data_IF_192440571665
#
_entry.id   IF_192440571665
#
_cell.length_a   1.000
_cell.length_b   1.000
_cell.length_c   1.000
_cell.angle_alpha   90.00
_cell.angle_beta   90.00
_cell.angle_gamma   90.00
#
_symmetry.space_group_name_H-M   'P 1'
#
loop_
_entity.id
_entity.type
_entity.pdbx_description
1 polymer ?
#
# COMPACT_ATOMS: atom_id res chain seq x y z
N UNK A 1 -32.63 -61.63 33.50
CA UNK A 1 -32.77 -60.57 34.22
C UNK A 1 -33.54 -59.38 33.10
N UNK A 2 -35.03 -59.47 32.40
CA UNK A 2 -36.00 -59.52 33.74
C UNK A 2 -35.75 -59.18 35.38
N UNK A 3 -36.84 -58.53 35.73
CA UNK A 3 -38.61 -59.13 35.32
C UNK A 3 -38.92 -56.99 35.61
N UNK A 4 -39.74 -56.93 35.00
CA UNK A 4 -41.66 -57.47 34.88
C UNK A 4 -42.34 -56.87 36.32
N UNK A 5 -43.20 -56.06 35.94
CA UNK A 5 -45.06 -56.50 36.11
C UNK A 5 -45.94 -55.00 36.18
N UNK A 6 -46.77 -55.48 35.70
CA UNK A 6 -48.31 -54.48 35.72
C UNK A 6 -48.98 -56.13 36.12
N UNK A 7 -50.41 -55.97 36.00
CA UNK A 7 -51.43 -55.04 36.59
C UNK A 7 -52.71 -55.26 37.36
N UNK A 8 -53.53 -54.64 37.72
CA UNK A 8 -55.12 -54.95 38.04
C UNK A 8 -55.50 -54.19 39.74
N UNK A 9 -56.51 -54.30 40.25
CA UNK A 9 -57.85 -54.67 39.56
C UNK A 9 -58.86 -53.24 40.12
N UNK A 10 -60.53 -53.38 39.94
CA UNK A 10 -61.28 -52.43 40.04
C UNK A 10 -62.65 -53.20 41.33
N UNK A 11 -63.57 -52.35 41.19
CA UNK A 11 -64.12 -51.10 41.19
C UNK A 11 -65.09 -50.09 42.28
N UNK A 12 -65.97 -50.89 42.86
CA UNK A 12 -67.28 -50.51 42.14
C UNK A 12 -68.06 -49.73 42.56
N UNK A 13 -69.15 -48.77 41.92
CA UNK A 13 -70.72 -48.24 41.65
C UNK A 13 -71.15 -47.32 43.14
N UNK A 14 -72.40 -46.42 42.21
CA UNK A 14 -73.33 -46.55 41.79
C UNK A 14 -74.14 -45.18 41.82
N UNK A 15 -75.16 -45.04 40.82
CA UNK A 15 -76.21 -44.13 41.04
C UNK A 15 -76.61 -42.69 40.45
N UNK A 16 -77.59 -42.32 39.71
CA UNK A 16 -78.47 -43.04 38.63
C UNK A 16 -79.67 -41.70 38.42
N UNK A 17 -79.93 -41.56 36.77
CA UNK A 17 -81.09 -40.80 36.40
C UNK A 17 -81.46 -39.46 36.85
N UNK A 18 -82.46 -38.39 36.05
CA UNK A 18 -83.08 -38.79 34.98
C UNK A 18 -83.72 -37.68 34.53
N UNK A 19 -83.73 -36.49 33.08
CA UNK A 19 -84.55 -35.62 32.70
C UNK A 19 -86.29 -35.79 32.71
N UNK A 20 -86.97 -34.38 32.13
CA UNK A 20 -87.15 -34.59 30.79
C UNK A 20 -87.51 -32.84 30.23
N UNK A 21 -86.60 -32.51 29.07
CA UNK A 21 -87.33 -31.98 27.86
C UNK A 21 -88.09 -30.69 27.20
N UNK A 22 -89.05 -29.96 26.40
CA UNK A 22 -87.85 -29.18 25.58
C UNK A 22 -88.80 -27.90 25.18
N UNK A 23 -88.51 -26.74 24.44
CA UNK A 23 -89.01 -25.64 24.03
C UNK A 23 -89.15 -24.76 24.78
N UNK A 24 -89.20 -23.16 23.75
CA UNK A 24 -89.48 -23.04 22.04
C UNK A 24 -88.69 -21.70 21.94
N UNK A 25 -89.10 -21.27 21.24
CA UNK A 25 -88.72 -19.76 20.70
C UNK A 25 -90.09 -19.68 19.15
N UNK A 26 -89.99 -17.92 18.85
CA UNK A 26 -89.31 -16.97 18.99
C UNK A 26 -90.32 -15.48 19.40
N UNK A 27 -90.05 -14.42 19.94
CA UNK A 27 -91.16 -13.31 19.54
C UNK A 27 -89.86 -11.95 19.52
N UNK A 28 -90.26 -11.03 19.05
CA UNK A 28 -89.74 -9.50 18.82
C UNK A 28 -90.31 -9.05 18.45
N UNK A 29 -90.59 -6.87 18.18
CA UNK A 29 -89.59 -6.66 19.39
C UNK A 29 -90.26 -5.41 20.18
N UNK A 30 -90.31 -4.69 20.53
CA UNK A 30 -90.34 -3.02 20.23
C UNK A 30 -88.94 -2.15 20.44
N UNK A 31 -88.59 -0.83 20.35
CA UNK A 31 -86.80 -0.52 19.93
C UNK A 31 -86.93 0.55 20.82
N UNK A 32 -85.60 1.63 20.94
CA UNK A 32 -85.30 2.60 21.03
C UNK A 32 -84.33 2.41 22.52
N UNK A 33 -83.29 3.26 22.73
CA UNK A 33 -82.46 4.13 21.58
C UNK A 33 -80.51 3.46 21.24
N UNK A 34 -79.99 4.07 20.65
CA UNK A 34 -78.72 3.66 20.94
C UNK A 34 -77.83 4.47 21.81
N UNK A 35 -76.17 4.08 22.39
CA UNK A 35 -75.08 4.70 22.55
C UNK A 35 -74.12 3.82 21.25
N UNK A 36 -73.19 5.23 20.83
CA UNK A 36 -72.65 5.09 20.08
C UNK A 36 -71.03 4.82 20.69
N UNK A 37 -70.58 3.62 20.13
CA UNK A 37 -69.17 2.63 20.89
C UNK A 37 -68.51 2.63 19.62
N UNK A 38 -67.25 3.12 19.17
CA UNK A 38 -66.40 2.55 18.17
C UNK A 38 -66.12 1.88 18.15
N UNK A 39 -65.85 0.33 17.86
CA UNK A 39 -65.09 -1.10 17.85
C UNK A 39 -64.22 -0.44 17.13
N UNK A 40 -63.06 -0.17 17.61
CA UNK A 40 -61.71 -0.77 17.65
C UNK A 40 -61.18 -2.09 17.08
N UNK A 41 -61.01 -1.98 15.27
CA UNK A 41 -60.46 -3.40 15.37
C UNK A 41 -59.57 -4.02 15.89
N UNK A 42 -58.80 -5.25 15.80
CA UNK A 42 -57.32 -5.24 16.96
C UNK A 42 -56.66 -4.73 16.27
N UNK A 43 -55.20 -4.04 16.45
CA UNK A 43 -54.44 -3.74 16.10
C UNK A 43 -53.65 -5.18 15.03
N UNK A 44 -53.30 -4.92 13.76
CA UNK A 44 -52.51 -5.87 13.28
C UNK A 44 -51.16 -5.96 14.22
N UNK A 45 -50.14 -6.99 14.20
CA UNK A 45 -48.57 -6.66 14.78
C UNK A 45 -48.28 -5.94 13.90
N UNK A 46 -47.36 -4.72 13.90
CA UNK A 46 -45.99 -4.52 12.82
C UNK A 46 -45.84 -5.17 12.03
N UNK A 47 -45.81 -5.05 10.63
CA UNK A 47 -44.97 -5.98 10.04
C UNK A 47 -43.49 -5.80 10.33
N UNK A 48 -43.06 -7.50 9.99
CA UNK A 48 -41.69 -7.43 10.38
C UNK A 48 -40.76 -6.02 9.45
N UNK A 49 -39.72 -5.40 9.64
CA UNK A 49 -38.96 -4.83 8.92
C UNK A 49 -38.80 -5.35 7.65
N UNK A 50 -39.25 -4.90 6.56
CA UNK A 50 -38.89 -5.47 5.42
C UNK A 50 -37.49 -5.59 5.21
N UNK A 51 -37.03 -6.66 5.41
CA UNK A 51 -35.56 -6.67 4.91
C UNK A 51 -35.03 -6.30 3.88
N UNK A 52 -35.72 -6.51 2.56
CA UNK A 52 -35.53 -5.97 1.51
C UNK A 52 -36.61 -4.99 1.03
N UNK A 53 -36.43 -3.72 0.51
CA UNK A 53 -37.29 -3.01 0.10
C UNK A 53 -37.04 -2.68 -1.59
N UNK A 54 -37.39 -3.95 -2.09
CA UNK A 54 -37.02 -4.30 -3.92
C UNK A 54 -35.63 -3.38 -4.02
N UNK A 55 -35.81 -3.64 -5.42
CA UNK A 55 -34.38 -3.59 -6.07
C UNK A 55 -34.15 -2.14 -5.89
N UNK A 56 -32.27 -2.16 -6.00
CA UNK A 56 -31.16 -1.23 -5.98
C UNK A 56 -31.14 -0.23 -6.49
N UNK A 57 -32.19 0.65 -6.88
CA UNK A 57 -32.66 1.59 -8.01
C UNK A 57 -32.60 2.96 -7.60
N UNK A 58 -32.51 3.85 -8.23
CA UNK A 58 -32.71 5.65 -7.86
C UNK A 58 -34.32 5.44 -8.01
N UNK A 59 -34.64 5.90 -6.27
CA UNK A 59 -36.00 5.88 -6.25
C UNK A 59 -35.95 5.49 -4.67
N UNK A 60 -35.28 4.29 -4.86
CA UNK A 60 -35.84 3.05 -3.54
C UNK A 60 -35.31 3.97 -1.91
N UNK A 61 -36.58 4.41 -1.27
CA UNK A 61 -36.62 5.30 0.11
C UNK A 61 -35.36 4.56 0.81
N UNK A 62 -34.67 3.16 1.19
CA UNK A 62 -33.60 2.84 2.12
C UNK A 62 -32.26 3.01 1.30
N UNK A 63 -32.10 3.16 0.17
CA UNK A 63 -30.90 3.42 -0.74
C UNK A 63 -30.97 5.43 -0.23
N UNK A 64 -32.00 5.97 -0.84
CA UNK A 64 -32.19 7.48 -0.48
C UNK A 64 -31.85 7.56 1.08
N UNK A 65 -32.52 6.98 2.09
CA UNK A 65 -31.88 7.41 3.53
C UNK A 65 -30.57 6.71 3.92
N UNK A 66 -29.99 5.69 3.30
CA UNK A 66 -28.52 5.23 3.75
C UNK A 66 -27.79 6.41 3.45
N UNK A 67 -28.07 7.11 1.92
CA UNK A 67 -27.04 7.76 1.04
C UNK A 67 -26.90 8.84 1.72
N UNK A 68 -28.22 9.41 2.17
CA UNK A 68 -28.31 10.83 2.75
C UNK A 68 -27.72 10.47 4.38
N UNK A 69 -27.67 9.84 5.21
CA UNK A 69 -26.81 9.36 6.53
C UNK A 69 -25.71 9.16 6.25
N UNK A 70 -24.90 8.86 5.27
CA UNK A 70 -23.50 8.82 4.92
C UNK A 70 -23.24 10.30 4.33
N UNK A 71 -24.37 10.78 3.74
CA UNK A 71 -23.63 12.05 2.98
C UNK A 71 -23.47 12.94 4.54
N UNK A 72 -24.42 13.09 5.41
CA UNK A 72 -24.43 13.69 6.33
C UNK A 72 -23.47 13.47 7.46
N UNK A 73 -23.09 12.26 7.67
CA UNK A 73 -21.98 11.70 8.40
C UNK A 73 -20.27 12.27 8.00
N UNK A 74 -20.34 11.97 6.75
CA UNK A 74 -19.08 12.52 5.76
C UNK A 74 -18.99 14.09 6.02
N UNK A 75 -20.21 14.84 5.45
CA UNK A 75 -20.26 16.29 5.55
C UNK A 75 -19.94 16.62 7.09
N UNK A 76 -19.99 15.94 8.28
CA UNK A 76 -19.79 16.26 9.55
C UNK A 76 -18.07 16.16 9.83
N UNK A 77 -18.03 14.78 9.44
CA UNK A 77 -16.17 15.04 9.60
C UNK A 77 -15.63 15.51 8.82
N UNK A 78 -15.80 16.21 7.79
CA UNK A 78 -14.94 17.06 6.59
C UNK A 78 -15.35 18.90 7.15
N UNK A 79 -16.38 18.82 8.26
CA UNK A 79 -16.38 20.33 8.81
C UNK A 79 -15.60 20.19 9.79
N UNK A 80 -15.57 19.15 10.42
CA UNK A 80 -15.38 19.50 11.91
C UNK A 80 -13.66 19.06 11.77
N UNK A 81 -12.84 18.49 11.50
CA UNK A 81 -11.35 18.56 10.61
C UNK A 81 -11.07 20.12 10.51
N UNK A 82 -11.64 21.03 10.41
CA UNK A 82 -10.92 22.47 10.63
C UNK A 82 -11.44 22.95 12.06
N UNK A 83 -11.71 22.09 12.71
CA UNK A 83 -11.70 22.77 14.38
C UNK A 83 -11.06 21.96 15.54
N UNK A 84 -10.23 20.84 15.01
CA UNK A 84 -9.10 20.50 16.51
C UNK A 84 -9.73 19.53 17.17
N UNK A 85 -10.72 19.12 17.97
CA UNK A 85 -11.66 18.70 18.92
C UNK A 85 -11.16 16.97 18.84
N UNK A 86 -10.57 16.69 20.29
CA UNK A 86 -9.98 15.01 20.04
C UNK A 86 -11.08 14.00 20.10
N UNK A 87 -11.98 14.44 21.39
CA UNK A 87 -13.07 13.92 21.69
C UNK A 87 -14.64 13.57 20.68
N UNK A 88 -14.16 14.39 19.63
CA UNK A 88 -15.03 14.15 17.99
C UNK A 88 -14.98 12.86 17.28
N UNK A 89 -13.76 11.54 17.66
CA UNK A 89 -13.77 10.41 16.90
C UNK A 89 -14.23 9.87 17.56
N UNK A 90 -13.75 9.54 18.72
CA UNK A 90 -14.94 7.99 18.85
C UNK A 90 -16.53 8.49 18.78
N UNK A 91 -17.59 9.79 18.72
CA UNK A 91 -18.73 9.89 18.31
C UNK A 91 -19.11 9.38 17.07
N UNK A 92 -17.92 10.13 16.15
CA UNK A 92 -17.95 9.77 15.02
C UNK A 92 -18.03 8.60 14.43
N UNK A 93 -16.63 7.43 14.64
CA UNK A 93 -16.68 6.39 14.32
C UNK A 93 -18.05 4.92 15.09
N UNK A 94 -18.00 5.47 16.36
CA UNK A 94 -19.86 5.06 16.75
C UNK A 94 -20.94 5.79 15.45
N UNK A 95 -21.16 6.49 14.80
CA UNK A 95 -21.95 7.03 14.48
C UNK A 95 -22.09 6.28 12.82
N UNK A 96 -20.51 6.05 12.52
CA UNK A 96 -20.37 5.24 11.11
C UNK A 96 -20.51 3.49 11.40
N UNK A 97 -20.50 3.18 12.16
CA UNK A 97 -20.61 1.84 12.99
C UNK A 97 -22.45 1.60 13.24
N UNK A 98 -22.66 2.47 13.60
CA UNK A 98 -24.06 2.48 14.02
C UNK A 98 -24.64 2.51 12.06
N UNK A 99 -24.55 3.39 11.58
CA UNK A 99 -25.21 3.24 9.75
C UNK A 99 -24.59 1.82 9.55
N UNK A 100 -23.27 1.81 9.18
CA UNK A 100 -23.30 0.75 8.73
C UNK A 100 -24.27 -1.23 9.42
N UNK A 101 -24.19 -1.32 10.40
CA UNK A 101 -25.26 -2.59 11.19
C UNK A 101 -26.41 -2.00 10.94
N UNK A 102 -26.76 -0.73 10.84
CA UNK A 102 -28.85 -0.62 10.64
C UNK A 102 -29.19 -0.49 9.72
N UNK A 103 -28.23 -0.59 8.38
CA UNK A 103 -28.10 -1.18 6.70
C UNK A 103 -27.47 -2.32 6.19
N UNK A 104 -26.65 -3.00 6.82
CA UNK A 104 -25.94 -4.80 6.25
C UNK A 104 -26.96 -5.66 5.96
N UNK A 105 -27.76 -5.71 6.92
CA UNK A 105 -29.04 -6.96 6.65
C UNK A 105 -30.39 -6.69 5.65
N UNK A 106 -29.91 -4.69 5.32
CA UNK A 106 -30.69 -4.08 4.15
C UNK A 106 -30.37 -4.14 3.02
N UNK A 107 -29.74 -5.04 2.46
CA UNK A 107 -29.20 -4.58 1.35
C UNK A 107 -28.69 -5.59 0.92
N UNK A 108 -28.17 -6.05 -0.33
CA UNK A 108 -27.48 -7.50 -1.16
C UNK A 108 -25.79 -7.18 -0.79
N UNK A 109 -25.16 -8.08 -0.40
CA UNK A 109 -23.81 -7.89 -0.47
C UNK A 109 -22.62 -7.17 -1.10
N UNK A 110 -22.99 -6.97 -2.32
CA UNK A 110 -21.96 -6.61 -3.55
C UNK A 110 -21.99 -4.99 -3.28
N UNK A 111 -23.42 -4.56 -3.23
CA UNK A 111 -23.95 -3.01 -2.91
C UNK A 111 -23.59 -2.42 -1.86
N UNK A 112 -23.96 -3.25 -0.81
CA UNK A 112 -23.51 -2.80 1.03
C UNK A 112 -21.51 -3.04 0.93
N UNK A 113 -20.79 -3.72 0.23
CA UNK A 113 -19.33 -4.04 -0.04
C UNK A 113 -18.86 -2.76 -1.34
N UNK A 114 -19.52 -2.96 -2.14
CA UNK A 114 -19.18 -1.25 -3.12
C UNK A 114 -19.48 -0.09 -2.15
N UNK A 115 -20.11 -0.11 -1.62
CA UNK A 115 -20.56 1.64 -0.51
C UNK A 115 -19.50 1.19 0.13
N UNK A 116 -19.22 0.12 0.93
CA UNK A 116 -18.10 0.31 2.51
C UNK A 116 -16.63 0.61 1.32
N UNK A 117 -16.28 0.41 0.46
CA UNK A 117 -15.17 0.71 -0.52
C UNK A 117 -15.30 2.06 -0.65
N UNK A 118 -16.30 2.42 -1.46
CA UNK A 118 -16.63 3.88 -2.05
C UNK A 118 -16.41 5.11 -0.47
N UNK A 119 -17.00 4.64 0.41
CA UNK A 119 -16.65 5.46 1.98
C UNK A 119 -15.17 5.49 2.44
N UNK A 120 -14.83 4.41 2.03
CA UNK A 120 -13.35 3.73 2.56
C UNK A 120 -12.53 4.75 2.09
N UNK A 121 -12.42 4.85 0.85
CA UNK A 121 -11.69 5.99 -0.27
C UNK A 121 -11.77 7.58 0.39
N UNK A 122 -12.89 7.82 0.53
CA UNK A 122 -13.47 9.28 0.92
C UNK A 122 -12.61 9.58 2.28
N UNK A 123 -12.63 8.75 3.39
CA UNK A 123 -12.04 8.77 4.25
C UNK A 123 -10.51 8.93 4.48
N UNK A 124 -9.73 8.13 3.28
CA UNK A 124 -7.79 8.15 2.99
C UNK A 124 -8.44 9.38 2.29
N UNK A 125 -8.85 9.84 1.31
CA UNK A 125 -8.90 11.18 0.94
C UNK A 125 -8.44 12.28 1.99
N UNK A 126 -9.86 12.29 3.03
CA UNK A 126 -10.06 13.08 4.19
C UNK A 126 -8.99 12.97 5.34
N UNK A 127 -8.09 11.96 5.04
CA UNK A 127 -7.37 11.48 6.15
C UNK A 127 -7.47 10.57 7.09
N UNK A 128 -8.95 10.49 7.36
CA UNK A 128 -9.35 9.60 9.04
C UNK A 128 -9.11 8.58 8.85
N UNK A 129 -7.36 7.80 8.14
CA UNK A 129 -7.17 6.70 7.93
C UNK A 129 -7.11 5.85 9.55
N UNK A 130 -7.65 5.75 10.32
CA UNK A 130 -8.09 4.80 11.10
C UNK A 130 -9.46 4.44 11.14
N UNK A 131 -10.17 5.59 10.44
CA UNK A 131 -11.97 5.58 10.42
C UNK A 131 -12.42 4.63 9.04
N UNK A 132 -11.24 4.38 7.99
CA UNK A 132 -10.97 3.58 6.67
C UNK A 132 -11.02 2.34 7.43
N UNK A 133 -9.89 1.99 7.57
CA UNK A 133 -9.21 0.81 8.20
C UNK A 133 -9.85 -0.01 9.11
N UNK A 134 -10.74 0.50 10.01
CA UNK A 134 -11.58 -0.08 10.89
C UNK A 134 -13.19 -0.25 10.70
N UNK A 135 -13.83 0.78 9.94
CA UNK A 135 -14.81 0.92 9.86
C UNK A 135 -15.31 0.65 7.88
N UNK A 136 -14.46 0.45 7.34
CA UNK A 136 -14.56 0.12 5.62
C UNK A 136 -14.20 -0.69 5.58
N UNK A 137 -12.79 -0.51 5.19
CA UNK A 137 -11.30 -1.70 4.12
C UNK A 137 -11.75 -3.02 5.44
N UNK A 138 -11.28 -2.55 6.73
CA UNK A 138 -11.18 -3.76 8.02
C UNK A 138 -13.03 -4.94 7.87
N UNK A 139 -13.77 -4.03 7.75
CA UNK A 139 -15.27 -4.71 7.48
C UNK A 139 -15.33 -5.02 6.48
N UNK A 140 -15.27 -4.61 5.20
CA UNK A 140 -15.05 -5.69 3.80
C UNK A 140 -14.24 -7.16 3.94
N UNK A 141 -12.78 -7.08 4.04
CA UNK A 141 -12.58 -8.33 4.33
C UNK A 141 -12.49 -8.80 5.43
N UNK A 142 -13.28 -8.87 6.27
CA UNK A 142 -13.93 -9.77 7.40
C UNK A 142 -15.14 -10.26 7.15
N UNK A 143 -16.18 -9.89 5.84
CA UNK A 143 -16.82 -10.34 4.67
C UNK A 143 -16.54 -11.54 3.50
N UNK A 144 -15.35 -11.18 3.40
CA UNK A 144 -14.56 -12.14 2.63
C UNK A 144 -14.00 -13.28 2.88
N UNK A 145 -13.42 -12.79 4.39
CA UNK A 145 -12.54 -14.02 4.91
C UNK A 145 -12.92 -13.72 6.54
N UNK A 146 -13.23 -15.04 7.63
CA UNK A 146 -12.39 -14.71 8.99
C UNK A 146 -11.38 -14.38 9.21
N UNK A 147 -10.16 -14.87 8.53
CA UNK A 147 -8.73 -14.98 8.12
C UNK A 147 -8.50 -13.22 9.05
N UNK A 148 -7.28 -13.49 9.81
CA UNK A 148 -6.71 -12.58 10.29
C UNK A 148 -5.63 -12.02 9.66
N UNK A 149 -5.82 -10.98 8.67
CA UNK A 149 -4.73 -10.57 7.60
C UNK A 149 -3.53 -10.08 8.30
N UNK A 150 -3.70 -9.41 9.75
CA UNK A 150 -2.42 -9.10 10.23
C UNK A 150 -1.24 -10.17 10.86
N UNK A 151 -1.93 -11.41 10.95
CA UNK A 151 -0.76 -12.70 11.75
C UNK A 151 0.18 -12.54 10.69
N UNK A 152 1.26 -13.46 11.53
CA UNK A 152 2.28 -13.71 10.68
C UNK A 152 2.37 -14.77 10.38
N UNK A 153 3.23 -15.12 9.28
CA UNK A 153 3.04 -16.51 8.71
C UNK A 153 2.57 -16.93 7.51
N UNK A 154 1.28 -15.92 7.01
CA UNK A 154 0.45 -16.10 5.82
C UNK A 154 1.27 -16.30 4.60
N UNK A 155 0.96 -17.14 3.96
CA UNK A 155 2.08 -17.58 2.72
C UNK A 155 0.76 -16.96 1.91
N UNK A 156 1.18 -16.91 0.45
CA UNK A 156 0.59 -17.06 -1.12
C UNK A 156 -0.90 -17.61 -1.20
N UNK A 157 -0.17 -19.13 -1.38
CA UNK A 157 -1.17 -19.83 -0.95
C UNK A 157 -3.14 -19.83 -0.26
N UNK A 158 -2.72 -19.79 1.28
CA UNK A 158 -3.20 -18.82 1.85
C UNK A 158 -3.50 -17.42 1.86
N UNK A 159 -3.79 -16.34 1.35
CA UNK A 159 -3.80 -15.22 1.29
C UNK A 159 -4.61 -15.39 -0.52
N UNK A 160 -4.32 -16.44 -1.25
CA UNK A 160 -5.64 -16.41 -2.72
C UNK A 160 -6.47 -17.01 -2.00
N UNK A 161 -6.66 -18.66 -1.54
CA UNK A 161 -7.47 -19.18 -1.06
C UNK A 161 -8.62 -18.97 -0.50
N UNK A 162 -8.32 -17.44 0.83
CA UNK A 162 -9.29 -16.67 1.76
C UNK A 162 -9.42 -15.70 1.15
N UNK A 163 -9.19 -14.87 0.12
CA UNK A 163 -9.64 -13.98 -0.53
C UNK A 163 -10.28 -13.71 -2.19
N UNK A 164 -9.53 -14.72 -2.34
CA UNK A 164 -9.88 -14.94 -4.00
C UNK A 164 -10.30 -16.25 -4.18
N UNK A 165 -11.51 -17.25 -3.22
CA UNK A 165 -11.59 -18.14 -4.12
C UNK A 165 -12.47 -18.56 -5.44
N UNK A 166 -13.07 -17.26 -5.88
CA UNK A 166 -13.67 -17.14 -7.26
C UNK A 166 -12.74 -17.15 -8.27
N UNK A 167 -11.61 -17.12 -8.32
CA UNK A 167 -10.22 -16.20 -9.12
C UNK A 167 -10.08 -14.60 -9.55
N UNK A 168 -9.42 -14.41 -9.50
CA UNK A 168 -8.53 -12.98 -10.46
C UNK A 168 -9.65 -12.87 -11.52
N UNK A 169 -10.40 -13.40 -12.10
CA UNK A 169 -11.23 -12.95 -12.94
C UNK A 169 -12.97 -12.46 -12.52
N UNK A 170 -13.45 -12.77 -11.25
CA UNK A 170 -14.08 -12.49 -10.65
C UNK A 170 -14.18 -10.94 -10.28
N UNK A 171 -15.69 -9.58 -10.47
CA UNK A 171 -15.69 -8.39 -10.22
C UNK A 171 -15.10 -8.54 -8.84
N UNK A 172 -15.73 -9.45 -7.94
CA UNK A 172 -15.08 -8.81 -6.68
C UNK A 172 -13.57 -8.90 -6.45
N UNK A 173 -12.96 -9.60 -7.16
CA UNK A 173 -11.32 -9.77 -7.10
C UNK A 173 -10.69 -8.48 -6.91
N UNK A 174 -11.57 -7.55 -8.38
CA UNK A 174 -10.80 -6.29 -8.31
C UNK A 174 -10.59 -5.23 -7.16
N UNK A 175 -12.09 -5.53 -6.50
CA UNK A 175 -12.30 -4.83 -5.01
C UNK A 175 -11.87 -4.85 -3.86
N UNK A 176 -11.45 -6.35 -4.07
CA UNK A 176 -10.75 -6.85 -2.69
C UNK A 176 -8.89 -6.82 -3.13
N UNK A 177 -8.45 -6.61 -4.18
CA UNK A 177 -7.04 -6.56 -4.41
C UNK A 177 -7.01 -4.82 -4.13
N UNK A 178 -8.01 -3.81 -4.06
CA UNK A 178 -7.88 -2.69 -4.26
C UNK A 178 -8.07 -2.38 -2.55
N UNK A 179 -9.11 -3.10 -1.54
CA UNK A 179 -9.11 -2.90 -0.06
C UNK A 179 -7.46 -3.11 0.55
N UNK A 180 -6.94 -4.33 -0.08
CA UNK A 180 -5.97 -4.93 0.49
C UNK A 180 -4.62 -3.87 0.31
N UNK A 181 -4.74 -3.22 -1.05
CA UNK A 181 -3.44 -1.83 -1.27
C UNK A 181 -3.84 -0.68 -0.21
N UNK A 182 -5.11 -0.49 -0.19
CA UNK A 182 -5.84 1.19 0.32
C UNK A 182 -5.43 0.59 1.41
N UNK A 183 -6.23 -0.48 2.27
CA UNK A 183 -6.12 -0.45 3.98
C UNK A 183 -4.53 -0.45 4.46
N UNK A 184 -3.73 -1.25 3.57
CA UNK A 184 -2.16 -0.96 3.84
C UNK A 184 -1.43 0.05 3.76
N UNK A 185 -1.88 0.69 2.83
CA UNK A 185 -1.99 2.22 2.81
C UNK A 185 -2.04 3.68 3.51
N UNK A 186 -3.73 3.16 4.21
CA UNK A 186 -3.81 3.42 5.30
C UNK A 186 -3.33 3.62 6.89
N UNK A 187 -2.70 1.96 6.37
CA UNK A 187 -1.77 1.61 7.70
C UNK A 187 -0.47 2.26 7.78
N UNK A 188 -0.17 2.30 6.63
CA UNK A 188 1.51 3.38 6.86
C UNK A 188 1.20 4.62 7.11
N UNK A 189 -0.13 4.98 6.83
CA UNK A 189 -0.13 6.85 7.04
C UNK A 189 -0.40 6.96 8.15
N UNK A 190 -0.65 6.05 9.02
CA UNK A 190 -1.41 6.02 10.60
C UNK A 190 0.21 5.55 11.20
N UNK A 191 0.92 5.24 10.67
CA UNK A 191 2.30 5.01 11.06
C UNK A 191 3.11 6.51 10.99
N UNK A 192 3.21 6.86 9.51
CA UNK A 192 3.60 8.02 9.32
C UNK A 192 3.27 9.18 10.61
N UNK A 193 2.10 9.28 10.60
CA UNK A 193 1.46 10.38 11.66
C UNK A 193 1.59 10.19 12.60
N UNK A 194 1.96 8.79 13.58
CA UNK A 194 2.45 8.75 15.06
C UNK A 194 3.76 8.83 15.47
N UNK A 195 4.41 8.50 14.47
CA UNK A 195 5.97 8.73 14.33
C UNK A 195 6.49 8.74 12.98
N UNK A 196 6.95 9.79 12.54
CA UNK A 196 7.28 10.33 11.27
C UNK A 196 8.58 9.57 11.54
N UNK A 197 9.61 9.78 12.15
CA UNK A 197 11.05 8.86 11.95
C UNK A 197 11.44 7.88 12.07
N UNK A 198 10.43 7.30 12.37
CA UNK A 198 9.81 5.68 12.92
C UNK A 198 11.08 5.53 13.98
N UNK A 199 11.09 5.95 15.11
CA UNK A 199 11.84 5.59 16.04
C UNK A 199 10.94 4.26 17.34
N UNK A 200 9.98 4.12 17.08
CA UNK A 200 9.76 3.22 17.62
C UNK A 200 9.65 1.60 16.85
N UNK A 201 10.33 0.65 17.41
CA UNK A 201 10.63 -0.65 16.94
C UNK A 201 9.32 -1.19 16.70
N UNK A 202 7.76 -0.98 16.79
CA UNK A 202 6.34 -1.58 16.48
C UNK A 202 6.00 -0.61 15.29
N UNK A 203 6.23 0.74 15.07
CA UNK A 203 6.18 1.26 13.89
C UNK A 203 7.11 0.20 12.73
N UNK A 204 8.08 0.24 12.62
CA UNK A 204 9.70 -0.39 11.97
C UNK A 204 8.39 -2.12 11.86
N UNK A 205 7.94 -2.57 12.48
CA UNK A 205 7.73 -3.83 12.25
C UNK A 205 6.00 -3.69 11.24
N UNK A 206 5.22 -2.65 11.76
CA UNK A 206 4.29 -2.54 10.99
C UNK A 206 4.71 -2.01 9.52
N UNK A 207 5.55 -1.83 9.44
CA UNK A 207 6.53 -1.30 7.72
C UNK A 207 6.68 -2.44 7.29
N UNK A 208 7.54 -3.13 8.07
CA UNK A 208 7.79 -4.65 7.27
C UNK A 208 6.86 -5.53 6.76
N UNK A 209 5.64 -5.83 8.07
CA UNK A 209 4.51 -6.44 7.47
C UNK A 209 3.64 -5.86 6.90
N UNK A 210 3.39 -4.65 6.57
CA UNK A 210 2.51 -4.17 5.19
C UNK A 210 3.69 -4.63 3.83
N UNK A 211 5.27 -4.21 4.07
CA UNK A 211 5.65 -4.81 2.37
C UNK A 211 5.54 -6.23 2.31
N UNK A 212 6.02 -7.13 3.20
CA UNK A 212 5.54 -8.82 3.59
C UNK A 212 3.64 -8.73 2.81
N UNK A 213 3.06 -8.00 2.90
CA UNK A 213 1.70 -8.03 2.31
C UNK A 213 1.72 -7.68 0.65
N UNK A 214 2.47 -6.65 0.71
CA UNK A 214 2.66 -5.97 -0.65
C UNK A 214 3.14 -6.93 -1.47
N UNK A 215 4.09 -7.49 -1.13
CA UNK A 215 4.96 -8.96 -1.94
C UNK A 215 3.71 -10.29 -2.07
N UNK A 216 3.30 -10.21 -1.36
CA UNK A 216 2.67 -11.57 -1.23
C UNK A 216 1.27 -11.01 -2.30
N UNK A 217 0.87 -9.77 -2.38
CA UNK A 217 -0.11 -9.52 -3.86
C UNK A 217 0.64 -9.09 -4.53
N UNK A 218 1.87 -8.82 -5.00
CA UNK A 218 2.35 -8.92 -6.19
C UNK A 218 2.50 -10.13 -6.57
N UNK A 219 2.88 -11.37 -5.90
CA UNK A 219 3.23 -12.44 -5.99
C UNK A 219 1.99 -13.51 -7.01
N UNK A 220 0.92 -12.70 -6.16
CA UNK A 220 -0.64 -14.01 -6.86
C UNK A 220 -0.93 -12.61 -8.25
N UNK A 221 -0.33 -11.23 -8.42
CA UNK A 221 -1.27 -10.69 -9.52
C UNK A 221 -0.13 -10.98 -10.70
N UNK A 222 1.29 -10.71 -10.19
CA UNK A 222 2.57 -11.11 -11.36
C UNK A 222 2.28 -12.25 -12.35
N UNK A 223 1.37 -13.56 -11.90
CA UNK A 223 1.31 -14.03 -13.43
C UNK A 223 -0.13 -13.43 -14.11
N UNK A 224 -0.89 -12.65 -13.72
CA UNK A 224 -1.43 -12.05 -14.76
C UNK A 224 -1.58 -10.85 -15.21
N UNK A 225 -1.24 -10.55 -16.52
CA UNK A 225 -0.70 -10.00 -17.35
C UNK A 225 -2.05 -8.22 -17.39
N UNK A 226 -3.30 -8.77 -17.34
CA UNK A 226 -4.50 -7.86 -17.26
C UNK A 226 -4.30 -7.24 -15.66
N UNK A 227 -3.96 -8.12 -14.72
CA UNK A 227 -3.28 -6.81 -13.24
C UNK A 227 -1.89 -6.29 -13.48
N UNK A 228 -0.87 -6.33 -14.10
CA UNK A 228 -0.04 -5.40 -14.38
C UNK A 228 -0.02 -4.20 -13.44
N UNK A 229 -0.63 -3.44 -13.79
CA UNK A 229 -1.29 -1.98 -12.91
C UNK A 229 -1.05 -2.55 -11.38
N UNK A 230 -1.50 -3.30 -11.04
CA UNK A 230 -1.59 -3.87 -9.28
C UNK A 230 -0.23 -3.89 -9.17
N UNK A 231 1.14 -5.06 -9.80
CA UNK A 231 1.99 -4.95 -9.55
C UNK A 231 3.06 -3.84 -9.73
N UNK A 232 2.81 -2.63 -10.80
CA UNK A 232 3.20 -1.44 -10.80
C UNK A 232 2.95 -0.96 -9.32
N UNK A 233 1.63 -0.78 -9.48
CA UNK A 233 1.29 0.33 -7.94
C UNK A 233 2.02 -0.36 -6.39
N UNK A 234 1.91 -1.84 -6.26
CA UNK A 234 2.33 -2.56 -5.52
C UNK A 234 4.10 -2.49 -5.56
N UNK A 235 4.72 -1.76 -6.58
CA UNK A 235 6.03 -1.37 -6.43
C UNK A 235 6.37 0.04 -5.91
N UNK A 236 5.11 0.79 -6.61
CA UNK A 236 5.42 2.38 -5.83
C UNK A 236 5.27 2.33 -4.51
N UNK A 237 4.39 1.83 -3.69
CA UNK A 237 3.80 1.59 -2.21
C UNK A 237 4.91 0.94 -1.52
N UNK A 238 5.73 -0.19 -2.20
CA UNK A 238 6.54 -0.85 -1.49
C UNK A 238 7.87 0.20 -1.23
N UNK A 239 8.14 0.79 -2.58
CA UNK A 239 9.45 1.62 -2.69
C UNK A 239 9.47 2.75 -1.58
N UNK A 240 7.88 2.91 -1.72
CA UNK A 240 8.16 4.28 -0.67
C UNK A 240 8.19 4.11 0.97
N UNK A 241 7.37 2.55 1.18
CA UNK A 241 8.21 2.38 2.56
C UNK A 241 9.57 2.21 2.34
N UNK A 242 10.16 1.67 2.05
CA UNK A 242 11.21 0.93 1.66
C UNK A 242 12.49 2.26 2.15
N UNK A 243 12.16 3.17 1.02
CA UNK A 243 12.74 4.55 1.07
C UNK A 243 13.18 5.09 2.53
N UNK A 244 11.96 5.34 3.14
CA UNK A 244 12.05 5.51 4.76
C UNK A 244 12.83 4.57 5.55
N UNK A 245 12.26 3.35 5.55
CA UNK A 245 13.12 2.43 6.18
C UNK A 245 14.67 2.48 5.67
N UNK A 246 15.23 2.89 4.55
CA UNK A 246 16.54 3.29 4.36
C UNK A 246 17.31 4.19 5.18
N UNK A 247 16.44 5.32 5.18
CA UNK A 247 16.92 6.74 5.96
C UNK A 247 16.81 6.24 7.51
N UNK A 248 16.44 5.56 8.35
CA UNK A 248 16.68 5.00 9.30
C UNK A 248 17.68 3.61 9.60
N UNK A 249 18.25 3.44 8.83
CA UNK A 249 19.27 2.29 8.67
C UNK A 249 19.03 0.96 8.03
N UNK A 250 17.56 0.79 7.55
CA UNK A 250 17.39 -1.07 7.38
C UNK A 250 17.71 -1.15 6.42
N UNK A 251 18.32 -0.46 5.74
CA UNK A 251 18.60 -1.06 4.11
C UNK A 251 18.96 -2.41 3.65
N UNK A 252 19.88 -3.08 4.82
CA UNK A 252 19.70 -4.53 4.50
C UNK A 252 18.91 -4.99 4.65
N UNK A 253 17.89 -4.88 5.56
CA UNK A 253 16.67 -5.34 5.39
C UNK A 253 15.79 -5.10 4.27
N UNK A 254 15.82 -3.91 3.87
CA UNK A 254 14.28 -3.62 2.32
C UNK A 254 15.30 -4.11 1.30
N UNK A 255 16.14 -4.22 1.07
CA UNK A 255 17.27 -4.82 -0.13
C UNK A 255 16.68 -6.03 -0.75
N UNK A 256 15.63 -6.68 -0.01
CA UNK A 256 14.89 -8.08 -0.32
C UNK A 256 13.96 -7.59 -1.11
N UNK A 257 13.11 -6.58 -1.13
CA UNK A 257 11.64 -6.34 -1.59
C UNK A 257 11.84 -5.13 -2.43
N UNK A 258 13.18 -4.31 -2.53
CA UNK A 258 13.38 -3.70 -3.48
C UNK A 258 13.97 -4.60 -4.80
N UNK A 259 14.80 -5.51 -4.51
CA UNK A 259 15.23 -6.54 -5.78
C UNK A 259 13.73 -7.18 -6.05
N UNK A 260 12.88 -7.80 -5.36
CA UNK A 260 11.47 -7.64 -5.97
C UNK A 260 10.56 -7.30 -6.20
N UNK A 261 10.73 -6.22 -6.08
CA UNK A 261 9.77 -5.03 -7.06
C UNK A 261 10.35 -4.83 -8.15
N UNK A 262 12.21 -4.66 -8.57
CA UNK A 262 13.23 -4.79 -9.58
C UNK A 262 12.43 -5.72 -10.44
N UNK A 263 12.16 -7.19 -10.11
CA UNK A 263 11.69 -8.44 -10.53
C UNK A 263 10.63 -8.39 -11.36
N UNK A 264 9.34 -7.48 -10.18
CA UNK A 264 8.01 -7.90 -10.70
C UNK A 264 8.18 -6.76 -12.18
N UNK A 265 8.67 -5.71 -12.22
CA UNK A 265 8.91 -4.87 -13.40
C UNK A 265 9.46 -5.51 -14.76
N UNK A 266 10.63 -6.06 -14.19
CA UNK A 266 10.90 -7.00 -14.98
C UNK A 266 10.45 -8.45 -15.82
N UNK A 267 9.27 -8.73 -15.42
CA UNK A 267 9.04 -10.53 -15.30
C UNK A 267 7.74 -10.17 -16.24
N UNK A 268 6.97 -8.59 -15.89
CA UNK A 268 5.92 -8.31 -16.49
C UNK A 268 6.22 -7.41 -17.61
N UNK A 269 5.74 -8.38 -19.43
CA UNK A 269 5.75 -7.61 -20.40
C UNK A 269 5.13 -6.48 -21.01
N UNK A 270 4.28 -5.91 -20.39
CA UNK A 270 3.53 -4.50 -20.35
C UNK A 270 4.73 -3.35 -19.63
N UNK A 271 5.33 -4.02 -18.12
CA UNK A 271 5.98 -2.81 -17.81
C UNK A 271 7.65 -2.75 -18.27
N UNK A 272 7.65 -3.73 -19.09
CA UNK A 272 9.16 -3.29 -19.67
C UNK A 272 9.25 -1.97 -20.80
N UNK A 273 8.08 -1.48 -20.85
CA UNK A 273 8.02 -0.48 -22.05
C UNK A 273 8.76 0.75 -21.50
N UNK A 274 9.27 1.52 -22.43
CA UNK A 274 9.90 3.13 -22.04
C UNK A 274 8.68 3.91 -21.26
N UNK A 275 7.98 3.81 -21.24
CA UNK A 275 7.07 4.55 -20.60
C UNK A 275 7.45 4.04 -19.04
N UNK A 276 7.27 3.28 -18.25
CA UNK A 276 7.73 2.54 -16.97
C UNK A 276 9.47 3.13 -16.95
N UNK A 277 10.40 3.19 -17.57
CA UNK A 277 12.28 3.09 -17.80
C UNK A 277 12.49 4.08 -16.58
N UNK A 278 11.91 5.32 -16.12
CA UNK A 278 12.26 6.22 -15.38
C UNK A 278 11.85 5.31 -13.97
N UNK A 279 10.79 5.10 -13.79
CA UNK A 279 10.44 4.36 -12.80
C UNK A 279 11.41 3.00 -12.44
N UNK A 280 11.81 2.18 -13.49
CA UNK A 280 12.57 0.55 -13.16
C UNK A 280 13.54 1.71 -12.97
N UNK A 281 14.74 2.75 -13.64
CA UNK A 281 15.89 2.77 -13.01
C UNK A 281 16.07 3.83 -12.00
N UNK A 282 14.65 3.69 -11.07
CA UNK A 282 14.43 4.56 -9.56
C UNK A 282 14.56 3.50 -9.02
N UNK A 283 14.29 2.40 -9.16
CA UNK A 283 14.04 1.56 -8.32
C UNK A 283 15.86 0.51 -8.60
N UNK A 284 15.95 0.30 -9.84
CA UNK A 284 17.52 0.10 -9.08
C UNK A 284 18.38 0.80 -8.86
N UNK A 285 18.58 2.28 -8.83
CA UNK A 285 18.88 3.05 -7.75
C UNK A 285 19.11 2.92 -6.22
N UNK A 286 17.87 2.62 -5.70
CA UNK A 286 17.76 1.92 -4.55
C UNK A 286 17.98 0.82 -3.93
N UNK A 287 17.85 -0.23 -5.20
CA UNK A 287 19.04 -1.29 -4.72
C UNK A 287 20.27 -0.77 -5.14
N UNK A 288 21.17 -0.02 -5.41
CA UNK A 288 22.13 -0.11 -5.50
C UNK A 288 22.54 0.96 -4.06
N UNK A 289 21.81 1.70 -3.70
CA UNK A 289 22.00 2.31 -2.53
C UNK A 289 22.12 1.87 -1.41
N UNK A 290 21.06 0.98 -1.22
CA UNK A 290 21.26 -0.60 -0.23
C UNK A 290 22.55 -0.89 -0.02
N UNK A 291 23.08 -1.26 -1.20
CA UNK A 291 24.78 -1.95 -1.13
C UNK A 291 25.50 -1.11 -0.71
N UNK A 292 25.25 0.17 -1.30
CA UNK A 292 26.28 1.50 -0.35
C UNK A 292 25.98 1.58 1.11
N UNK A 293 25.05 1.70 1.19
CA UNK A 293 24.44 1.75 2.74
C UNK A 293 25.49 1.09 3.96
N UNK A 294 25.06 -0.33 3.33
CA UNK A 294 25.64 -1.53 3.85
C UNK A 294 27.24 -2.20 3.14
N UNK A 295 27.61 -0.70 3.04
CA UNK A 295 29.47 -0.79 2.54
C UNK A 295 29.55 -1.87 1.59
N UNK A 296 28.36 -2.84 1.01
CA UNK A 296 28.89 -4.01 -0.03
C UNK A 296 28.79 -3.34 -1.34
N UNK A 297 29.51 -1.84 -2.17
CA UNK A 297 29.51 -1.25 -2.68
C UNK A 297 29.85 -1.97 -4.56
N UNK A 298 30.38 -3.05 -4.12
CA UNK A 298 31.27 -3.77 -5.30
C UNK A 298 29.75 -4.35 -6.22
N UNK A 299 28.62 -4.72 -5.12
CA UNK A 299 27.76 -4.82 -5.32
C UNK A 299 26.41 -4.25 -6.08
N UNK A 300 26.97 -3.21 -5.17
CA UNK A 300 25.82 -1.61 -5.83
C UNK A 300 26.44 -1.39 -7.22
N UNK A 301 27.93 -1.49 -7.70
CA UNK A 301 28.20 -1.47 -9.03
C UNK A 301 27.99 -2.00 -9.69
N UNK A 302 27.95 -3.36 -9.79
CA UNK A 302 27.67 -4.51 -10.63
C UNK A 302 26.06 -4.49 -11.11
N UNK A 303 25.13 -4.08 -9.86
CA UNK A 303 23.92 -4.11 -10.13
C UNK A 303 23.64 -2.77 -10.96
N UNK A 304 24.64 -1.84 -10.66
CA UNK A 304 24.11 -0.41 -11.47
C UNK A 304 24.76 -0.70 -13.22
N UNK A 305 25.80 -1.57 -13.71
CA UNK A 305 26.12 -2.08 -14.37
C UNK A 305 25.26 -3.14 -15.51
N UNK A 306 24.37 -3.76 -14.92
CA UNK A 306 23.90 -5.03 -15.17
C UNK A 306 22.24 -3.91 -15.26
N UNK A 307 21.94 -2.91 -15.03
CA UNK A 307 20.68 -2.01 -15.05
C UNK A 307 21.29 -0.92 -16.35
N UNK A 308 22.29 -0.57 -16.34
CA UNK A 308 23.00 -0.40 -18.03
C UNK A 308 22.54 -1.20 -19.33
N UNK A 309 22.86 -2.53 -18.54
CA UNK A 309 22.91 -3.15 -20.07
C UNK A 309 21.39 -3.63 -19.87
N UNK A 310 20.16 -3.41 -19.45
CA UNK A 310 18.85 -3.79 -19.59
C UNK A 310 18.22 -2.12 -19.82
N UNK A 311 18.89 -1.13 -19.91
CA UNK A 311 18.43 0.09 -20.81
C UNK A 311 18.73 0.16 -21.75
N UNK A 312 20.37 -0.65 -22.51
CA UNK A 312 20.34 -0.44 -23.81
C UNK A 312 19.67 -1.62 -24.60
N UNK A 313 19.46 -2.87 -23.77
CA UNK A 313 18.71 -3.78 -24.60
C UNK A 313 17.06 -3.17 -24.89
N UNK A 314 16.43 -2.44 -24.12
CA UNK A 314 15.09 -1.57 -24.56
C UNK A 314 15.51 -0.60 -25.49
N UNK A 315 16.31 -0.02 -25.36
CA UNK A 315 16.81 1.08 -26.45
C UNK A 315 16.76 0.18 -27.84
N UNK A 316 17.50 -0.83 -28.01
CA UNK A 316 17.93 -1.53 -29.28
C UNK A 316 16.46 -2.44 -29.77
N UNK A 317 15.98 -2.88 -29.00
CA UNK A 317 14.21 -3.36 -29.43
C UNK A 317 13.64 -1.74 -29.87
N UNK A 318 13.35 -0.49 -29.17
CA UNK A 318 12.76 0.40 -29.55
C UNK A 318 13.08 0.88 -30.88
N UNK A 319 14.73 1.09 -31.51
CA UNK A 319 14.97 1.48 -32.61
C UNK A 319 15.13 0.43 -34.09
N UNK A 320 14.45 -0.90 -33.12
CA UNK A 320 13.68 -1.91 -34.31
C UNK A 320 12.99 -1.28 -35.02
N UNK A 321 11.39 -1.39 -33.49
CA UNK A 321 10.26 -0.76 -33.71
C UNK A 321 9.62 0.50 -33.90
N UNK A 322 10.45 1.79 -33.88
CA UNK A 322 10.42 2.94 -34.47
C UNK A 322 11.53 3.38 -35.55
N UNK A 323 11.08 4.52 -36.36
CA UNK A 323 11.90 4.49 -37.53
C UNK A 323 12.95 5.97 -37.11
N UNK A 324 12.38 6.07 -36.09
CA UNK A 324 13.34 7.46 -34.95
C UNK A 324 12.43 7.80 -34.01
N UNK A 325 13.27 7.32 -32.90
CA UNK A 325 13.20 7.36 -31.28
C UNK A 325 12.53 8.99 -31.12
N UNK A 326 11.35 9.49 -30.76
CA UNK A 326 10.98 10.80 -29.56
C UNK A 326 11.97 11.42 -29.07
N UNK A 327 11.98 12.85 -29.25
CA UNK A 327 12.71 13.09 -27.98
C UNK A 327 12.38 12.92 -26.24
N UNK A 328 10.72 13.00 -26.00
CA UNK A 328 10.74 12.53 -24.73
C UNK A 328 11.24 10.97 -24.47
N UNK A 329 11.35 9.98 -25.74
CA UNK A 329 11.85 8.65 -25.20
C UNK A 329 13.71 9.02 -25.60
N UNK A 330 13.72 9.90 -25.77
CA UNK A 330 15.21 9.85 -25.96
C UNK A 330 15.77 10.66 -24.59
N UNK A 331 14.70 11.66 -24.16
CA UNK A 331 14.85 11.69 -22.81
C UNK A 331 15.01 10.79 -21.62
N UNK A 332 14.32 9.78 -21.22
CA UNK A 332 13.89 9.28 -20.68
C UNK A 332 15.08 7.73 -20.82
N UNK A 333 15.82 8.04 -21.84
CA UNK A 333 16.66 6.89 -21.76
C UNK A 333 18.00 7.76 -21.23
N UNK A 334 18.31 8.89 -21.56
CA UNK A 334 19.18 9.25 -21.19
C UNK A 334 19.55 9.43 -19.40
N UNK A 335 17.90 10.36 -18.90
CA UNK A 335 17.69 10.19 -17.67
C UNK A 335 18.42 8.46 -17.13
N UNK A 336 18.13 7.02 -17.52
CA UNK A 336 18.19 6.28 -16.78
C UNK A 336 19.46 6.16 -17.08
N UNK A 337 20.35 6.31 -18.12
CA UNK A 337 21.38 6.07 -18.34
C UNK A 337 22.09 6.71 -17.30
N UNK A 338 22.28 8.10 -17.04
CA UNK A 338 23.00 8.90 -15.97
C UNK A 338 22.94 8.23 -14.86
N UNK A 339 21.45 7.93 -14.45
CA UNK A 339 21.26 7.26 -13.07
C UNK A 339 21.94 6.06 -12.64
N UNK A 340 21.79 5.17 -13.54
CA UNK A 340 22.96 3.98 -13.35
C UNK A 340 24.58 4.87 -13.45
N UNK A 341 24.79 5.43 -14.45
CA UNK A 341 26.19 5.65 -14.42
C UNK A 341 26.97 6.48 -13.47
N UNK A 342 26.08 7.16 -12.15
CA UNK A 342 26.07 7.91 -11.46
C UNK A 342 26.09 6.93 -10.38
N UNK A 343 25.30 6.12 -10.03
CA UNK A 343 25.83 5.10 -9.32
C UNK A 343 27.01 4.02 -9.14
N UNK A 344 27.39 3.73 -10.43
CA UNK A 344 28.90 2.92 -10.84
C UNK A 344 30.36 4.19 -10.40
N UNK A 345 29.91 5.56 -10.65
CA UNK A 345 31.25 6.45 -10.53
C UNK A 345 30.94 6.46 -8.87
N UNK A 346 29.97 6.17 -8.23
CA UNK A 346 29.84 6.66 -6.34
C UNK A 346 31.00 5.89 -5.87
N UNK A 347 31.03 4.27 -6.87
CA UNK A 347 32.36 3.80 -6.31
C UNK A 347 33.62 3.79 -6.96
N UNK A 348 33.79 4.08 -8.01
CA UNK A 348 34.41 3.98 -9.28
C UNK A 348 35.69 5.53 -9.04
N UNK A 349 34.91 6.42 -8.72
CA UNK A 349 36.17 7.80 -8.44
C UNK A 349 36.66 7.11 -7.18
N UNK A 350 36.80 6.60 -6.23
CA UNK A 350 37.94 6.12 -5.07
C UNK A 350 38.06 4.64 -5.00
N UNK A 351 37.48 3.71 -5.31
CA UNK A 351 38.44 2.34 -5.37
C UNK A 351 39.43 2.47 -6.01
N UNK A 352 39.71 2.75 -7.65
CA UNK A 352 41.00 2.35 -8.42
C UNK A 352 42.17 2.88 -7.64
N UNK A 353 41.97 4.14 -6.80
CA UNK A 353 42.99 5.04 -5.80
C UNK A 353 43.25 3.87 -4.66
N UNK A 354 42.74 3.06 -3.81
CA UNK A 354 42.77 2.17 -2.92
C UNK A 354 43.32 1.09 -3.49
N UNK A 355 45.15 0.85 -3.41
CA UNK A 355 45.90 0.09 -3.81
C UNK A 355 45.93 -1.24 -2.92
N UNK A 356 46.70 -2.23 -3.49
CA UNK A 356 46.51 -2.98 -2.51
C UNK A 356 48.06 -2.95 -1.72
N UNK A 357 47.83 -3.66 -0.37
CA UNK A 357 48.49 -3.33 0.57
C UNK A 357 50.17 -3.64 0.12
N UNK A 358 51.13 -2.39 0.28
CA UNK A 358 52.34 -2.96 0.41
C UNK A 358 53.30 -2.87 -1.32
N UNK A 359 52.40 -1.67 -2.41
CA UNK A 359 52.64 -1.16 -3.43
C UNK A 359 53.11 0.15 -3.34
N UNK A 360 53.99 0.53 -2.68
CA UNK A 360 54.61 1.97 -2.90
C UNK A 360 55.11 1.98 -4.04
N UNK A 361 54.61 3.44 -4.88
CA UNK A 361 55.13 4.62 -5.69
C UNK A 361 54.94 5.29 -5.13
N UNK A 362 55.88 6.53 -6.15
CA UNK A 362 55.93 7.72 -5.17
C UNK A 362 55.15 8.41 -5.94
N UNK A 363 53.81 9.06 -5.05
CA UNK A 363 53.01 9.74 -5.49
C UNK A 363 53.74 11.40 -5.37
N UNK A 364 52.81 11.90 -6.34
CA UNK A 364 53.18 12.71 -7.32
C UNK A 364 51.89 13.71 -6.91
N UNK A 365 52.25 14.48 -5.90
CA UNK A 365 50.99 14.93 -5.59
C UNK A 365 50.67 16.34 -5.77
N UNK A 366 49.57 16.44 -6.88
CA UNK A 366 49.53 17.68 -7.72
C UNK A 366 48.76 18.55 -6.64
N UNK A 367 48.91 19.70 -6.66
CA UNK A 367 48.96 20.77 -5.30
C UNK A 367 47.31 21.25 -6.43
N UNK A 368 46.33 21.45 -5.74
CA UNK A 368 44.51 21.42 -6.60
C UNK A 368 44.84 23.32 -6.81
N UNK A 369 45.54 24.20 -5.72
CA UNK A 369 46.01 25.78 -6.27
C UNK A 369 46.59 25.69 -7.44
N UNK A 370 47.75 24.88 -7.77
CA UNK A 370 48.44 25.33 -9.00
C UNK A 370 48.01 24.64 -10.42
N UNK A 371 46.68 23.66 -9.97
CA UNK A 371 46.18 22.95 -10.88
C UNK A 371 45.10 23.77 -11.58
N UNK A 372 44.63 24.64 -10.35
CA UNK A 372 43.79 26.02 -11.02
C UNK A 372 43.78 26.53 -12.53
N UNK A 373 45.28 26.98 -12.22
CA UNK A 373 45.76 27.63 -13.63
C UNK A 373 45.59 26.64 -14.99
N UNK A 374 45.73 25.16 -14.83
CA UNK A 374 44.98 24.42 -15.64
C UNK A 374 44.14 24.06 -16.57
N UNK A 375 43.76 23.62 -17.75
CA UNK A 375 43.08 23.44 -18.55
C UNK A 375 42.00 22.09 -18.07
N UNK A 376 40.81 22.50 -17.99
CA UNK A 376 40.09 21.20 -17.91
C UNK A 376 39.62 20.07 -18.78
N UNK A 377 40.27 18.84 -18.24
CA UNK A 377 40.13 18.00 -17.44
C UNK A 377 41.61 17.99 -16.46
N UNK A 378 41.62 18.47 -15.43
CA UNK A 378 43.33 18.35 -14.73
C UNK A 378 43.28 16.86 -14.07
N UNK A 379 42.57 16.59 -12.93
CA UNK A 379 42.45 15.54 -12.01
C UNK A 379 42.49 14.29 -12.63
N UNK A 380 42.31 12.98 -12.10
CA UNK A 380 41.79 11.98 -12.31
C UNK A 380 40.23 11.60 -12.27
N UNK A 381 39.47 12.49 -11.55
CA UNK A 381 38.46 12.26 -11.27
C UNK A 381 38.05 13.03 -12.01
N UNK A 382 38.34 14.55 -12.29
CA UNK A 382 37.84 15.09 -13.20
C UNK A 382 38.09 14.38 -14.75
N UNK A 383 38.80 13.60 -14.80
CA UNK A 383 38.75 13.33 -16.20
C UNK A 383 37.95 12.09 -16.24
N UNK A 384 37.47 11.01 -15.24
CA UNK A 384 36.53 10.12 -14.91
C UNK A 384 35.31 10.45 -15.12
N UNK A 385 35.12 11.99 -14.62
CA UNK A 385 33.83 12.87 -14.91
C UNK A 385 33.06 12.55 -16.57
N UNK A 386 34.30 13.08 -17.03
CA UNK A 386 34.25 13.64 -18.92
C UNK A 386 34.07 11.98 -19.11
N UNK A 387 34.76 10.96 -18.82
CA UNK A 387 34.55 9.25 -19.26
C UNK A 387 33.12 9.11 -19.27
N UNK A 388 32.41 9.72 -18.22
CA UNK A 388 30.93 9.02 -17.79
C UNK A 388 29.87 9.59 -18.41
N UNK A 389 29.97 10.75 -18.77
CA UNK A 389 29.06 11.77 -18.47
C UNK A 389 29.29 12.81 -19.42
N UNK A 390 28.11 13.05 -20.28
CA UNK A 390 28.26 14.67 -21.57
C UNK A 390 28.21 15.56 -21.21
N UNK A 391 27.60 15.84 -19.88
CA UNK A 391 27.18 17.44 -19.18
C UNK A 391 26.97 17.80 -18.09
N UNK A 392 27.20 19.20 -17.68
CA UNK A 392 27.59 19.66 -16.79
C UNK A 392 26.56 19.18 -15.43
N UNK A 393 25.72 19.13 -15.66
CA UNK A 393 24.38 18.51 -14.93
C UNK A 393 24.32 16.98 -14.46
N UNK A 394 24.98 16.44 -15.34
CA UNK A 394 25.45 14.96 -14.97
C UNK A 394 26.40 14.78 -14.06
N UNK A 395 27.64 15.39 -14.73
CA UNK A 395 28.99 15.83 -13.47
C UNK A 395 28.65 16.26 -11.91
N UNK A 396 27.84 17.05 -11.80
CA UNK A 396 27.16 18.09 -10.92
C UNK A 396 26.17 16.72 -9.92
N UNK A 397 25.59 16.36 -10.60
CA UNK A 397 24.81 14.70 -9.92
C UNK A 397 25.68 14.01 -9.38
N UNK A 398 26.56 13.50 -10.29
CA UNK A 398 27.88 12.34 -9.85
C UNK A 398 28.66 12.88 -9.10
N UNK A 399 29.18 14.04 -8.57
CA UNK A 399 29.57 14.73 -7.67
C UNK A 399 29.12 14.45 -6.39
N UNK A 400 27.73 14.97 -6.15
CA UNK A 400 26.75 15.01 -5.13
C UNK A 400 26.49 13.41 -4.71
N UNK A 401 26.12 13.08 -5.40
CA UNK A 401 26.37 11.31 -5.08
C UNK A 401 27.62 10.85 -4.82
N UNK A 402 28.54 11.22 -5.61
CA UNK A 402 29.89 10.24 -4.53
C UNK A 402 30.37 10.64 -3.43
N UNK A 403 30.10 12.05 -3.23
CA UNK A 403 29.97 12.78 -1.62
C UNK A 403 28.71 12.24 -1.00
N UNK A 404 27.40 12.24 -1.62
CA UNK A 404 26.32 11.92 -0.07
C UNK A 404 26.52 9.82 -0.09
N UNK A 405 28.22 9.45 0.49
CA UNK A 405 28.04 8.43 1.16
C UNK A 405 27.99 8.88 2.47
N UNK A 406 27.23 8.31 3.18
CA UNK A 406 27.07 8.14 4.34
C UNK A 406 28.07 7.65 5.03
N UNK A 407 28.61 5.98 4.76
CA UNK A 407 29.87 6.12 5.35
C UNK A 407 31.55 6.26 5.02
N UNK A 408 31.04 7.14 4.17
CA UNK A 408 32.34 8.57 4.23
C UNK A 408 32.85 9.56 4.95
N UNK A 409 31.41 9.73 5.92
CA UNK A 409 31.50 11.15 6.33
C UNK A 409 32.14 12.60 5.26
N UNK A 410 32.44 12.12 4.40
CA UNK A 410 32.41 13.44 3.53
C UNK A 410 31.75 14.87 3.80
N UNK A 411 30.46 14.98 4.58
CA UNK A 411 29.89 16.13 4.45
C UNK A 411 29.83 16.19 5.93
N UNK A 412 29.98 15.69 7.35
CA UNK A 412 30.12 15.41 8.29
C UNK A 412 30.88 16.10 9.38
N UNK A 413 30.84 17.14 10.08
CA UNK A 413 32.61 17.58 10.61
C UNK A 413 33.06 16.02 11.43
N UNK A 414 34.45 16.07 10.75
CA UNK A 414 35.30 15.01 11.59
C UNK A 414 36.18 14.77 9.87
N UNK A 415 36.71 13.41 10.01
CA UNK A 415 37.97 12.56 9.70
C UNK A 415 36.69 12.45 8.61
N UNK A 416 37.26 11.71 7.33
CA UNK A 416 36.54 10.85 6.68
C UNK A 416 36.45 9.28 7.50
N UNK A 417 35.69 8.45 6.97
CA UNK A 417 36.01 7.06 7.05
C UNK A 417 36.10 6.19 5.94
N UNK A 418 37.10 4.94 6.00
CA UNK A 418 38.19 5.14 6.57
C UNK A 418 39.33 5.90 6.14
N UNK A 419 39.92 6.93 6.95
CA UNK A 419 40.82 7.87 7.07
C UNK A 419 42.28 7.57 6.48
N UNK A 420 41.48 7.56 4.76
CA UNK A 420 43.27 7.22 3.95
C UNK A 420 43.40 8.37 3.20
N UNK A 421 44.25 8.68 2.81
CA UNK A 421 45.21 9.90 1.95
C UNK A 421 44.19 9.70 0.74
N UNK A 422 44.30 8.49 0.36
CA UNK A 422 43.39 8.30 -1.12
C UNK A 422 42.20 8.47 -0.78
N UNK A 423 41.65 8.49 0.15
CA UNK A 423 39.82 8.91 0.46
C UNK A 423 39.62 10.58 0.34
N UNK A 424 40.65 10.82 0.86
CA UNK A 424 40.75 12.27 1.70
C UNK A 424 41.46 13.52 -0.06
N UNK A 425 42.16 12.83 -0.94
CA UNK A 425 42.63 13.33 -2.03
C UNK A 425 41.04 13.09 -2.90
N UNK A 426 40.62 12.47 -3.16
CA UNK A 426 39.48 12.12 -4.13
C UNK A 426 38.14 13.08 -3.55
N UNK A 427 37.99 13.45 -1.92
CA UNK A 427 37.33 14.50 -1.82
C UNK A 427 36.98 15.75 -1.91
N UNK A 428 38.74 15.85 -1.56
CA UNK A 428 39.35 17.12 -2.57
C UNK A 428 39.15 17.56 -3.90
N UNK A 429 39.44 16.37 -4.68
CA UNK A 429 39.27 16.68 -5.78
C UNK A 429 37.49 16.82 -6.63
N UNK A 430 36.92 16.12 -5.98
CA UNK A 430 35.32 16.24 -5.93
C UNK A 430 35.01 17.39 -5.74
N UNK A 431 35.28 17.93 -4.68
CA UNK A 431 35.08 19.40 -4.47
C UNK A 431 35.58 20.73 -5.09
N UNK A 432 36.85 20.70 -5.59
CA UNK A 432 37.32 21.07 -6.63
C UNK A 432 36.85 21.10 -7.72
N UNK A 433 36.05 19.81 -8.23
CA UNK A 433 35.47 19.93 -9.75
C UNK A 433 33.87 20.54 -9.38
N UNK A 434 33.34 20.19 -8.25
CA UNK A 434 32.29 20.98 -8.13
C UNK A 434 31.86 22.28 -8.35
N UNK A 435 33.17 23.26 -7.60
CA UNK A 435 33.20 24.64 -7.75
C UNK A 435 33.72 25.36 -8.99
N UNK A 436 34.64 24.08 -10.18
CA UNK A 436 34.56 24.65 -11.58
C UNK A 436 33.23 24.44 -11.90
N UNK A 437 32.39 23.55 -12.10
CA UNK A 437 31.14 22.88 -12.95
C UNK A 437 29.97 24.26 -12.44
N UNK A 438 30.14 24.68 -11.13
CA UNK A 438 28.60 25.71 -10.91
C UNK A 438 29.30 27.43 -10.62
N UNK A 439 30.21 27.49 -11.87
CA UNK A 439 30.59 28.29 -12.73
C UNK A 439 30.70 28.32 -14.11
N UNK A 440 29.70 27.67 -14.58
CA UNK A 440 29.55 27.10 -16.04
C UNK A 440 28.39 27.19 -16.56
#
# INVERSE_FOLDING_TARGET
>A
LAESREPAALPPSRQRKRPPSPGSAPATPPPVPRPSCTTRSPALPPPPPAIFYGPVEPGNPVVISFESDLSHCLSFLRRKRGAGASGAREQEATSLFNIWNNYKSRFPDWYFNEKLVKVGDQLMEMKEYKLAVSHCYGSYLQQVSSVNINESGLDVDQLNSNFFPNGFRDQSAVCTLHVLYARNICLYKMVCENDIDLLNQDSVKTCFRILNLFQLIMQMTLPHEHLCWHVYNGTIHMYTICRHLMIVGQSAKVLEYLLWACACMESSVPLLAVHYLTWRSTLYAAVCQCYYDCQFGIYGELFARRGLIKIDELKQMESMSSSSLSMETKKKFKEATVRMAVMIFKRSAFEPRRRPKGVFRPRMKMNLREAQHLPWPRTITERLLMEIFDCGSAHFFAIVEALFDKNRRTLIPGPPVPDEVEVRDVISELFFAGIVISKQ
#
